data_IF_968840853595
#
_entry.id   IF_968840853595
#
_cell.length_a   1.000
_cell.length_b   1.000
_cell.length_c   1.000
_cell.angle_alpha   90.00
_cell.angle_beta   90.00
_cell.angle_gamma   90.00
#
_symmetry.space_group_name_H-M   'P 1'
#
loop_
_entity.id
_entity.type
_entity.pdbx_description
1 polymer ?
#
# COMPACT_ATOMS: atom_id res chain seq x y z
N UNK A 1 28.24 -4.77 1.87
CA UNK A 1 27.86 -4.43 0.71
C UNK A 1 27.02 -3.36 0.45
N UNK A 2 26.92 -3.08 -0.90
CA UNK A 2 26.01 -1.75 -0.66
C UNK A 2 25.15 -2.13 -1.87
N UNK A 3 23.60 -2.08 -1.49
CA UNK A 3 22.19 -2.52 -2.52
C UNK A 3 21.77 -1.13 -2.15
N UNK A 4 21.30 -1.05 -3.99
CA UNK A 4 19.88 0.23 -4.23
C UNK A 4 19.37 -0.20 -4.91
N UNK A 5 17.96 0.18 -4.20
CA UNK A 5 16.83 -0.45 -4.86
C UNK A 5 15.89 0.81 -5.70
N UNK A 6 15.58 0.24 -6.51
CA UNK A 6 14.81 1.51 -7.29
C UNK A 6 12.88 1.07 -7.44
N UNK A 7 12.32 1.38 -6.62
CA UNK A 7 11.16 1.39 -6.60
C UNK A 7 10.18 2.48 -6.40
N UNK A 8 10.26 3.19 -7.19
CA UNK A 8 9.83 5.18 -6.95
C UNK A 8 8.15 4.89 -7.07
N UNK A 9 7.28 4.31 -7.60
CA UNK A 9 5.61 4.09 -7.38
C UNK A 9 5.21 3.43 -8.35
N UNK A 10 3.95 2.74 -7.86
CA UNK A 10 2.78 3.64 -7.15
C UNK A 10 2.98 3.23 -5.44
N UNK A 11 1.82 3.66 -4.66
CA UNK A 11 2.29 3.27 -3.54
C UNK A 11 2.03 2.46 -3.45
N UNK A 12 1.16 1.63 -3.49
CA UNK A 12 0.81 -0.21 -3.21
C UNK A 12 2.04 -0.96 -4.18
N UNK A 13 2.65 -0.47 -5.16
CA UNK A 13 3.80 -1.08 -5.76
C UNK A 13 4.80 -0.77 -4.29
N UNK A 14 5.06 0.10 -3.61
CA UNK A 14 6.33 0.74 -3.03
C UNK A 14 6.18 -0.27 -1.97
N UNK A 15 4.77 -0.43 -1.35
CA UNK A 15 4.44 -1.46 0.09
C UNK A 15 4.95 -2.63 -0.23
N UNK A 16 4.72 -3.54 -1.44
CA UNK A 16 4.53 -4.45 -1.84
C UNK A 16 5.56 -5.03 -2.17
N UNK A 17 6.82 -3.92 -2.64
CA UNK A 17 8.31 -4.42 -2.46
C UNK A 17 9.23 -3.75 -1.31
N UNK A 18 8.50 -4.17 -0.51
CA UNK A 18 9.21 -3.81 0.87
C UNK A 18 9.77 -5.48 1.78
N UNK A 19 8.95 -6.55 1.31
CA UNK A 19 9.65 -7.68 1.73
C UNK A 19 10.81 -7.67 1.15
N UNK A 20 11.07 -7.35 -0.03
CA UNK A 20 12.95 -7.44 -0.69
C UNK A 20 13.58 -7.00 0.30
N UNK A 21 13.50 -6.12 1.15
CA UNK A 21 14.57 -5.88 2.31
C UNK A 21 14.71 -6.44 3.24
N UNK A 22 13.53 -7.18 3.43
CA UNK A 22 13.78 -8.20 4.84
C UNK A 22 14.27 -9.32 4.32
N UNK A 23 14.13 -9.76 3.45
CA UNK A 23 15.00 -10.97 2.36
C UNK A 23 16.20 -11.09 2.31
N UNK A 24 16.86 -9.78 1.54
CA UNK A 24 18.32 -9.10 1.82
C UNK A 24 18.99 -9.25 3.32
N UNK A 25 18.39 -8.49 4.34
CA UNK A 25 18.81 -8.61 5.40
C UNK A 25 18.48 -9.72 5.89
N UNK A 26 17.77 -10.76 5.87
CA UNK A 26 18.06 -12.47 6.12
C UNK A 26 19.00 -13.30 6.24
N UNK A 27 19.36 -12.89 4.16
CA UNK A 27 20.25 -13.64 4.12
C UNK A 27 21.45 -12.55 4.07
N UNK A 28 21.61 -11.79 4.15
CA UNK A 28 22.72 -10.46 4.28
C UNK A 28 22.62 -9.14 5.63
N UNK A 29 22.66 -9.81 6.37
CA UNK A 29 23.07 -8.94 7.80
C UNK A 29 23.35 -7.82 7.79
N UNK A 30 24.68 -7.55 6.95
CA UNK A 30 25.52 -6.61 6.57
C UNK A 30 25.36 -5.81 5.91
N UNK A 31 24.43 -5.88 4.89
CA UNK A 31 23.65 -4.99 3.74
C UNK A 31 22.98 -3.63 3.87
N UNK A 32 23.60 -2.91 3.38
CA UNK A 32 23.67 -1.56 3.67
C UNK A 32 22.53 -1.19 2.33
N UNK A 33 21.47 -1.37 2.61
CA UNK A 33 20.19 -1.17 1.28
C UNK A 33 19.87 0.83 1.39
N UNK A 34 19.98 1.48 0.29
CA UNK A 34 19.56 2.46 -0.21
C UNK A 34 18.21 2.36 -0.84
N UNK A 35 17.35 3.11 -0.71
CA UNK A 35 16.16 2.97 -1.52
C UNK A 35 15.45 4.32 -2.41
N UNK A 36 15.42 4.34 -3.62
CA UNK A 36 14.98 5.89 -4.39
C UNK A 36 13.87 5.54 -4.42
N UNK A 37 13.37 6.49 -3.92
CA UNK A 37 11.22 6.44 -4.05
C UNK A 37 10.77 7.83 -4.16
N UNK A 38 9.09 8.10 -4.90
CA UNK A 38 9.08 9.15 -5.09
C UNK A 38 8.35 10.28 -3.62
N UNK A 39 9.23 11.03 -3.26
CA UNK A 39 9.05 12.27 -2.23
C UNK A 39 8.03 12.28 -1.66
N UNK A 40 6.76 11.72 -1.81
CA UNK A 40 5.36 11.52 -0.95
C UNK A 40 5.69 10.26 -0.37
N UNK A 41 6.21 9.55 -0.58
CA UNK A 41 6.60 8.14 0.00
C UNK A 41 7.73 7.83 1.32
N UNK A 42 8.54 9.12 0.59
CA UNK A 42 9.44 8.90 1.95
C UNK A 42 9.53 8.44 3.29
N UNK A 43 8.40 9.40 3.73
CA UNK A 43 8.27 8.77 5.43
C UNK A 43 7.82 7.22 5.57
N UNK A 44 6.95 7.00 4.64
CA UNK A 44 6.35 5.15 4.79
C UNK A 44 8.01 4.22 4.65
N UNK A 45 9.25 4.89 3.41
CA UNK A 45 9.98 3.70 3.40
C UNK A 45 10.96 3.97 4.75
N UNK A 46 10.70 5.51 5.11
CA UNK A 46 11.78 5.44 6.68
C UNK A 46 11.43 4.37 7.90
N UNK A 47 10.31 4.07 7.94
CA UNK A 47 9.86 3.35 8.76
C UNK A 47 10.42 1.49 8.76
N UNK A 48 10.71 1.68 7.38
CA UNK A 48 11.21 0.02 7.12
C UNK A 48 12.48 -0.63 7.16
N UNK A 49 12.66 -1.44 8.50
CA UNK A 49 13.51 -1.67 9.10
C UNK A 49 14.94 -2.42 8.30
N UNK A 50 15.84 -2.29 8.32
CA UNK A 50 16.90 -2.41 6.82
C UNK A 50 17.26 -1.68 6.04
N UNK A 51 16.52 -0.35 6.06
CA UNK A 51 16.89 0.54 4.89
C UNK A 51 17.95 1.76 5.56
N UNK A 52 18.53 1.97 5.35
CA UNK A 52 19.77 2.92 5.93
C UNK A 52 19.21 4.19 5.31
N UNK A 53 19.01 4.50 4.14
CA UNK A 53 18.92 5.59 3.23
C UNK A 53 17.54 5.89 2.08
N UNK A 54 16.95 6.55 2.35
CA UNK A 54 16.00 7.22 1.32
C UNK A 54 16.49 8.18 0.67
N UNK A 55 16.46 8.02 -1.05
CA UNK A 55 16.89 9.05 -1.72
C UNK A 55 15.57 9.78 -2.37
N UNK A 56 15.15 10.59 -2.23
CA UNK A 56 14.11 11.16 -2.94
C UNK A 56 14.06 11.25 -4.30
N UNK A 57 13.06 11.10 -4.89
CA UNK A 57 12.87 11.35 -5.93
C UNK A 57 11.61 12.29 -6.51
N UNK A 58 11.54 12.98 -7.21
CA UNK A 58 10.81 14.33 -7.83
C UNK A 58 9.79 14.53 -8.46
N UNK A 59 10.13 13.42 -9.71
CA UNK A 59 9.22 13.63 -11.14
C UNK A 59 8.20 14.11 -11.24
N UNK A 60 7.02 14.15 -10.55
CA UNK A 60 5.62 14.20 -10.58
C UNK A 60 5.97 15.86 -10.11
N UNK A 61 6.43 16.48 -9.39
CA UNK A 61 6.90 17.75 -9.62
C UNK A 61 7.68 18.43 -9.85
N UNK A 62 8.81 18.00 -10.63
CA UNK A 62 9.48 18.65 -11.76
C UNK A 62 9.40 18.61 -13.24
N UNK A 63 7.96 17.19 -13.08
CA UNK A 63 7.81 17.62 -14.64
C UNK A 63 6.26 18.71 -14.67
N UNK A 64 6.37 19.38 -13.45
CA UNK A 64 5.08 20.45 -13.50
C UNK A 64 6.11 21.91 -14.27
N UNK A 65 7.46 22.00 -13.72
CA UNK A 65 8.31 23.01 -14.13
C UNK A 65 9.42 22.53 -14.52
N UNK A 66 9.06 22.12 -15.91
CA UNK A 66 10.84 21.43 -16.57
C UNK A 66 11.34 22.55 -16.90
N UNK A 67 11.64 23.65 -17.25
CA UNK A 67 12.37 24.59 -17.63
C UNK A 67 13.41 25.03 -16.23
N UNK A 68 12.31 25.11 -15.36
CA UNK A 68 12.82 26.47 -13.97
C UNK A 68 14.48 25.83 -13.54
N UNK A 69 15.21 26.99 -12.86
CA UNK A 69 16.47 26.43 -12.66
C UNK A 69 16.72 25.62 -11.56
N UNK A 70 15.57 25.72 -10.40
CA UNK A 70 15.67 25.03 -9.37
C UNK A 70 15.07 23.48 -9.60
N UNK A 71 14.79 22.82 -11.06
CA UNK A 71 13.99 21.68 -11.17
C UNK A 71 15.60 21.51 -11.62
N UNK A 72 16.27 21.44 -12.22
CA UNK A 72 17.94 21.48 -12.75
C UNK A 72 18.60 20.88 -11.40
N UNK A 73 18.37 21.71 -10.96
CA UNK A 73 19.27 21.88 -9.56
C UNK A 73 19.20 20.38 -8.49
N UNK A 74 17.69 20.76 -8.27
CA UNK A 74 17.29 19.32 -8.20
C UNK A 74 17.52 18.15 -8.50
N UNK A 75 17.37 17.56 -9.74
CA UNK A 75 17.81 16.85 -10.58
C UNK A 75 19.15 16.52 -10.61
N UNK A 76 19.98 18.12 -10.24
CA UNK A 76 21.51 17.64 -10.39
C UNK A 76 22.28 17.26 -8.71
N UNK A 77 21.23 17.55 -7.89
CA UNK A 77 21.34 17.47 -6.38
C UNK A 77 21.16 15.71 -6.27
N UNK A 78 20.15 15.07 -6.83
CA UNK A 78 19.64 13.80 -6.91
C UNK A 78 20.86 13.31 -7.57
N UNK A 79 21.05 13.38 -8.70
CA UNK A 79 22.34 12.34 -9.77
C UNK A 79 23.22 12.35 -8.81
N UNK A 80 23.75 14.16 -8.48
CA UNK A 80 25.43 13.25 -6.90
C UNK A 80 24.10 12.47 -6.21
N UNK A 81 23.88 12.55 -5.31
CA UNK A 81 23.07 11.53 -4.13
C UNK A 81 23.12 10.14 -4.44
N UNK A 82 22.89 9.82 -5.88
CA UNK A 82 22.72 8.15 -6.33
C UNK A 82 24.42 7.95 -6.77
N UNK A 83 25.29 8.62 -7.29
CA UNK A 83 26.21 8.49 -7.61
C UNK A 83 27.66 8.88 -6.11
N UNK A 84 26.92 9.09 -5.06
CA UNK A 84 27.89 9.24 -3.94
C UNK A 84 28.35 7.94 -3.44
N UNK A 85 27.58 6.87 -3.56
CA UNK A 85 27.59 5.19 -2.99
C UNK A 85 27.88 4.49 -4.09
N UNK A 86 29.48 4.04 -4.46
CA UNK A 86 29.21 2.90 -5.09
C UNK A 86 28.35 1.47 -4.60
N UNK A 87 27.37 0.88 -5.40
CA UNK A 87 26.61 -0.51 -5.20
C UNK A 87 27.22 -1.87 -5.92
N UNK A 88 27.02 -2.68 -5.26
CA UNK A 88 27.49 -3.77 -5.40
C UNK A 88 26.15 -4.43 -6.28
N UNK A 89 25.13 -3.87 -5.68
CA UNK A 89 23.65 -4.25 -6.22
C UNK A 89 22.89 -3.10 -6.81
N UNK A 90 22.40 -2.63 -7.70
CA UNK A 90 21.41 -2.11 -8.31
C UNK A 90 20.22 -2.50 -8.56
N UNK A 91 18.81 -2.60 -8.00
CA UNK A 91 18.02 -3.67 -8.76
C UNK A 91 16.67 -2.77 -9.05
N UNK A 92 16.22 -2.70 -10.12
CA UNK A 92 15.27 -2.32 -10.54
C UNK A 92 13.96 -3.32 -10.75
N UNK A 93 13.25 -2.64 -9.67
CA UNK A 93 12.22 -4.07 -9.08
C UNK A 93 10.63 -3.09 -10.19
N UNK A 94 10.68 -2.31 -10.49
CA UNK A 94 9.40 -1.57 -11.17
C UNK A 94 9.49 -1.81 -13.05
N UNK A 95 10.79 -1.66 -13.57
CA UNK A 95 10.27 -2.10 -15.10
C UNK A 95 9.88 -1.24 -15.84
N UNK A 96 10.05 0.39 -15.39
CA UNK A 96 9.58 1.16 -16.19
C UNK A 96 11.00 1.78 -17.16
N UNK A 97 11.25 2.50 -17.99
CA UNK A 97 12.23 3.32 -18.84
C UNK A 97 12.68 4.66 -17.99
N UNK A 98 11.92 4.88 -17.36
CA UNK A 98 11.80 6.16 -16.09
C UNK A 98 12.64 5.31 -15.14
N UNK A 99 12.25 4.42 -14.82
CA UNK A 99 13.17 3.93 -13.24
C UNK A 99 14.59 3.35 -13.91
N UNK A 100 14.40 2.77 -15.09
CA UNK A 100 15.58 2.18 -15.61
C UNK A 100 16.74 3.17 -15.93
N UNK A 101 16.21 4.46 -16.48
CA UNK A 101 17.32 5.54 -16.10
C UNK A 101 17.81 6.11 -14.76
N UNK A 102 17.01 6.01 -13.86
CA UNK A 102 17.44 6.24 -12.28
C UNK A 102 18.45 4.89 -11.84
N UNK A 103 18.25 3.91 -12.65
CA UNK A 103 19.06 2.85 -11.62
C UNK A 103 20.37 3.17 -12.70
N UNK A 104 20.39 3.25 -14.09
CA UNK A 104 21.43 3.54 -14.71
C UNK A 104 22.39 4.73 -14.28
N UNK A 105 21.96 5.94 -13.62
CA UNK A 105 22.81 7.13 -13.47
C UNK A 105 23.31 6.38 -12.02
N UNK A 106 23.31 5.62 -11.27
CA UNK A 106 23.59 4.85 -9.99
C UNK A 106 25.18 4.40 -10.52
N UNK A 107 25.79 3.79 -9.46
CA UNK A 107 27.57 3.15 -10.18
C UNK A 107 27.02 1.75 -9.11
N UNK A 108 26.80 1.12 -10.35
CA UNK A 108 26.75 -0.62 -10.00
C UNK A 108 26.26 -0.90 -11.42
N UNK A 109 26.17 -2.32 -11.00
CA UNK A 109 25.62 -2.96 -12.22
C UNK A 109 23.89 -3.10 -12.06
N UNK A 110 23.17 -2.78 -12.95
CA UNK A 110 21.50 -3.08 -12.94
C UNK A 110 21.61 -3.89 -13.32
N UNK A 111 20.51 -4.56 -12.45
CA UNK A 111 19.69 -6.06 -12.41
C UNK A 111 18.12 -5.41 -12.61
N UNK A 112 17.07 -5.94 -13.37
CA UNK A 112 15.67 -5.38 -13.83
C UNK A 112 15.26 -6.90 -14.08
N UNK A 113 13.71 -6.60 -14.39
CA UNK A 113 12.77 -7.48 -14.68
C UNK A 113 13.14 -8.01 -16.06
N UNK A 114 12.84 -8.86 -16.97
CA UNK A 114 13.41 -9.10 -18.37
C UNK A 114 11.97 -9.71 -18.87
N UNK A 115 10.71 -9.65 -18.31
CA UNK A 115 9.61 -9.44 -18.80
C UNK A 115 8.61 -8.87 -18.29
N UNK A 116 7.50 -8.64 -19.24
CA UNK A 116 6.15 -8.45 -18.15
C UNK A 116 5.69 -9.15 -17.46
N UNK A 117 4.60 -9.14 -16.76
CA UNK A 117 3.73 -9.76 -15.84
C UNK A 117 2.41 -9.20 -15.83
N UNK A 118 1.80 -10.36 -15.91
CA UNK A 118 -0.22 -10.10 -16.30
C UNK A 118 -0.42 -8.82 -15.63
N UNK A 119 -1.19 -8.12 -16.13
CA UNK A 119 -1.68 -6.85 -15.43
C UNK A 119 -1.03 -5.64 -14.96
N UNK A 120 0.38 -5.66 -14.72
CA UNK A 120 1.59 -5.09 -15.02
C UNK A 120 1.74 -4.10 -16.00
N UNK A 121 2.32 -2.28 -15.48
CA UNK A 121 3.08 -2.00 -16.45
C UNK A 121 4.48 -2.15 -16.57
N UNK A 122 5.13 -2.52 -17.79
CA UNK A 122 6.07 -2.77 -17.80
C UNK A 122 6.68 -2.25 -19.48
N UNK A 123 7.85 -1.45 -19.39
CA UNK A 123 8.21 -0.93 -20.74
C UNK A 123 9.36 -1.92 -21.30
N UNK A 124 8.68 -2.50 -22.10
CA UNK A 124 9.67 -3.30 -22.61
C UNK A 124 11.60 -2.76 -23.17
N UNK A 125 11.19 -1.46 -23.51
CA UNK A 125 13.03 -0.71 -24.37
C UNK A 125 13.81 -0.83 -22.46
N UNK A 126 13.25 -0.65 -21.56
CA UNK A 126 13.83 -0.75 -20.26
C UNK A 126 14.80 -1.89 -19.84
N UNK A 127 14.65 -2.92 -20.77
CA UNK A 127 16.22 -3.87 -20.52
C UNK A 127 17.23 -3.82 -21.56
N UNK A 128 17.11 -2.83 -22.21
CA UNK A 128 18.41 -2.14 -22.80
C UNK A 128 19.26 -1.14 -21.63
N UNK A 129 19.13 -0.76 -20.91
CA UNK A 129 19.30 0.47 -19.86
C UNK A 129 20.06 -0.81 -18.25
N UNK A 130 19.60 -1.91 -18.50
CA UNK A 130 19.80 -3.08 -17.56
C UNK A 130 21.33 -4.18 -17.81
N UNK A 131 22.43 -4.10 -17.37
CA UNK A 131 23.17 -5.45 -17.35
C UNK A 131 22.93 -6.45 -17.30
N UNK A 132 21.92 -6.77 -16.22
CA UNK A 132 21.27 -8.47 -16.22
C UNK A 132 19.75 -8.38 -16.06
N UNK A 133 19.20 -9.21 -16.76
CA UNK A 133 17.39 -8.92 -16.51
C UNK A 133 17.32 -10.92 -16.00
N UNK A 134 16.69 -10.75 -15.10
CA UNK A 134 15.70 -11.65 -14.75
C UNK A 134 14.40 -11.72 -15.24
N UNK A 135 13.95 -12.75 -16.16
CA UNK A 135 12.59 -14.02 -16.41
C UNK A 135 11.88 -14.11 -15.01
N UNK A 136 10.71 -13.38 -15.14
CA UNK A 136 9.64 -13.93 -14.04
C UNK A 136 8.55 -15.03 -14.80
N UNK A 137 8.11 -15.53 -13.90
CA UNK A 137 6.42 -15.84 -14.34
C UNK A 137 5.76 -14.80 -14.69
N UNK A 138 5.03 -15.28 -15.66
CA UNK A 138 4.02 -14.03 -16.22
C UNK A 138 3.08 -13.76 -15.44
N UNK A 139 2.54 -14.88 -14.99
CA UNK A 139 1.44 -15.31 -13.57
C UNK A 139 1.58 -15.08 -12.63
N UNK A 140 2.24 -13.77 -11.84
CA UNK A 140 2.76 -13.93 -10.39
C UNK A 140 2.06 -12.88 -9.59
N UNK A 141 2.16 -13.00 -7.96
CA UNK A 141 1.95 -12.03 -7.57
C UNK A 141 2.74 -11.03 -7.31
N UNK A 142 2.57 -9.72 -7.36
CA UNK A 142 3.55 -8.33 -7.21
C UNK A 142 4.45 -8.30 -6.33
N UNK A 143 4.32 -8.52 -5.08
CA UNK A 143 4.93 -9.48 -3.87
C UNK A 143 6.19 -10.28 -4.07
N UNK A 144 5.81 -11.41 -4.44
CA UNK A 144 6.33 -12.71 -5.08
C UNK A 144 7.54 -12.26 -6.02
N UNK A 145 6.67 -11.62 -7.07
CA UNK A 145 7.49 -10.88 -8.02
C UNK A 145 8.72 -9.87 -7.92
N UNK A 146 8.59 -9.23 -7.01
CA UNK A 146 10.34 -8.45 -6.30
C UNK A 146 10.75 -9.43 -5.40
N UNK A 147 10.60 -10.32 -4.69
CA UNK A 147 11.02 -10.97 -4.03
C UNK A 147 12.11 -12.20 -4.93
N UNK A 148 11.18 -12.73 -5.84
CA UNK A 148 11.95 -13.69 -6.93
C UNK A 148 13.01 -12.80 -7.88
N UNK A 149 13.33 -11.56 -8.07
CA UNK A 149 14.02 -10.93 -8.82
C UNK A 149 14.81 -10.23 -7.88
N UNK A 150 14.99 -10.44 -6.86
CA UNK A 150 16.40 -9.88 -6.17
C UNK A 150 16.79 -10.97 -5.35
N UNK A 151 15.83 -12.20 -5.24
CA UNK A 151 16.85 -13.46 -4.38
C UNK A 151 17.47 -13.53 -6.42
N UNK A 152 17.00 -14.18 -7.22
CA UNK A 152 17.62 -14.38 -8.42
C UNK A 152 19.42 -13.38 -8.20
N UNK A 153 19.18 -11.91 -8.60
CA UNK A 153 20.39 -11.10 -8.34
C UNK A 153 21.22 -11.35 -7.45
N UNK A 154 21.17 -11.84 -6.43
CA UNK A 154 21.76 -11.62 -5.12
C UNK A 154 22.20 -13.50 -4.65
N UNK A 155 21.37 -14.61 -5.56
CA UNK A 155 21.80 -15.82 -5.46
C UNK A 155 21.11 -16.51 -4.17
N UNK A 156 20.19 -15.80 -3.43
CA UNK A 156 19.48 -16.34 -2.50
C UNK A 156 18.38 -17.04 -2.68
N UNK A 157 17.55 -18.06 -1.98
CA UNK A 157 16.17 -18.21 -1.89
C UNK A 157 15.26 -17.91 -1.37
N UNK A 158 13.82 -17.39 -1.84
CA UNK A 158 13.05 -16.88 -1.53
C UNK A 158 12.31 -17.57 -0.31
N UNK A 159 12.19 -17.44 0.92
CA UNK A 159 11.60 -18.17 1.87
C UNK A 159 10.01 -17.94 2.21
N UNK A 160 8.95 -18.95 2.47
CA UNK A 160 7.41 -18.76 2.82
C UNK A 160 7.06 -17.72 3.62
N UNK A 161 8.04 -17.24 4.47
CA UNK A 161 7.96 -15.81 5.20
C UNK A 161 7.94 -14.61 4.66
N UNK A 162 7.05 -14.26 4.51
CA UNK A 162 6.70 -12.66 3.73
C UNK A 162 6.62 -11.62 5.27
N UNK A 163 7.54 -10.66 5.56
CA UNK A 163 7.32 -9.67 6.21
C UNK A 163 7.80 -8.25 5.43
N UNK A 164 7.20 -7.33 5.56
CA UNK A 164 7.17 -5.74 5.09
C UNK A 164 7.94 -5.36 6.00
N UNK A 165 7.81 -5.53 7.59
CA UNK A 165 9.01 -4.68 8.23
C UNK A 165 9.20 -3.18 8.72
N UNK A 166 8.01 -3.21 8.35
CA UNK A 166 7.10 -1.66 9.17
C UNK A 166 7.61 -1.46 10.28
N UNK A 167 8.36 -0.74 10.85
CA UNK A 167 8.06 -0.62 12.26
C UNK A 167 7.53 0.45 12.86
N UNK A 168 6.19 0.13 13.68
CA UNK A 168 4.91 0.26 14.00
C UNK A 168 6.00 1.61 15.31
N UNK A 169 6.71 1.30 15.62
CA UNK A 169 6.90 1.60 16.67
C UNK A 169 7.39 3.42 16.55
N UNK A 170 8.05 3.19 15.46
CA UNK A 170 8.76 4.62 14.57
C UNK A 170 7.74 5.19 14.38
N UNK A 171 6.53 4.83 14.04
CA UNK A 171 5.24 5.79 13.24
C UNK A 171 4.93 6.80 13.81
N UNK A 172 4.58 7.81 13.37
CA UNK A 172 3.89 8.94 13.98
C UNK A 172 2.23 8.77 14.49
N UNK A 173 1.95 8.37 16.06
CA UNK A 173 0.89 8.05 16.76
C UNK A 173 -0.16 9.62 17.43
N UNK A 174 0.10 10.82 16.89
CA UNK A 174 -0.39 12.26 17.29
C UNK A 174 -1.78 11.99 16.88
N UNK A 175 -2.40 11.33 15.95
CA UNK A 175 -3.40 11.46 14.97
C UNK A 175 -4.14 10.92 15.02
N UNK A 176 -4.13 9.44 16.61
CA UNK A 176 -4.92 8.23 16.44
C UNK A 176 -6.19 9.14 17.70
N UNK A 177 -6.98 8.27 17.32
CA UNK A 177 -8.48 8.69 18.05
C UNK A 177 -7.88 7.52 19.68
N UNK A 178 -9.00 8.53 20.79
CA UNK A 178 -8.65 7.98 22.04
C UNK A 178 -9.39 6.34 21.93
N UNK A 179 -10.56 6.41 21.45
CA UNK A 179 -11.69 5.44 21.69
C UNK A 179 -11.07 4.15 20.40
N UNK A 180 -12.02 3.02 20.56
CA UNK A 180 -11.63 2.34 19.38
C UNK A 180 -12.06 2.59 18.21
N UNK A 181 -11.74 2.51 16.86
CA UNK A 181 -12.35 2.80 15.69
C UNK A 181 -11.99 1.81 14.38
N UNK A 182 -12.60 1.89 13.57
CA UNK A 182 -12.61 1.26 12.31
C UNK A 182 -12.39 2.50 11.50
N UNK A 183 -11.10 1.95 10.79
CA UNK A 183 -10.63 3.12 9.37
C UNK A 183 -11.03 2.52 7.61
N UNK A 184 -12.38 3.10 7.68
CA UNK A 184 -12.31 3.51 6.01
C UNK A 184 -11.90 3.77 5.18
N UNK A 185 -11.21 3.27 3.91
CA UNK A 185 -10.24 3.22 3.16
C UNK A 185 -10.82 3.04 2.06
N UNK A 186 -12.05 4.49 1.58
CA UNK A 186 -13.17 4.69 0.73
C UNK A 186 -12.33 5.27 -0.46
N UNK A 187 -11.20 5.76 -0.64
CA UNK A 187 -10.78 6.34 -2.02
C UNK A 187 -9.72 5.65 -2.55
N UNK A 188 -10.69 5.96 -4.04
CA UNK A 188 -9.88 5.18 -5.36
C UNK A 188 -9.04 6.47 -6.30
N UNK A 189 -8.70 5.79 -7.53
CA UNK A 189 -8.14 6.89 -8.25
C UNK A 189 -8.82 6.48 -9.69
N UNK A 190 -9.69 5.47 -9.26
CA UNK A 190 -10.80 5.13 -10.23
C UNK A 190 -12.03 4.74 -10.51
N UNK A 191 -13.19 5.20 -10.49
CA UNK A 191 -14.29 4.99 -10.13
C UNK A 191 -15.22 3.61 -10.29
N UNK A 192 -14.50 3.18 -11.36
CA UNK A 192 -15.23 1.34 -11.63
C UNK A 192 -14.08 0.68 -10.26
N UNK A 193 -13.32 1.27 -9.57
CA UNK A 193 -12.96 0.73 -8.12
C UNK A 193 -13.39 1.22 -6.71
N UNK A 194 -14.91 1.65 -7.08
CA UNK A 194 -15.56 2.12 -5.76
C UNK A 194 -16.59 0.88 -5.26
N UNK A 195 -16.46 1.65 -4.10
CA UNK A 195 -17.93 0.63 -3.82
C UNK A 195 -18.91 1.52 -2.96
N UNK A 196 -20.28 0.88 -2.98
CA UNK A 196 -21.34 2.08 -3.35
C UNK A 196 -21.12 2.75 -1.75
N UNK A 197 -21.36 4.29 -1.87
CA UNK A 197 -21.59 4.71 -0.69
C UNK A 197 -22.71 4.23 0.78
N UNK A 198 -23.84 3.83 0.02
CA UNK A 198 -25.02 2.98 0.49
C UNK A 198 -24.59 2.06 1.59
N UNK A 199 -23.34 1.35 1.20
CA UNK A 199 -23.18 0.09 1.66
C UNK A 199 -22.15 0.52 3.00
N UNK A 200 -21.08 1.36 2.50
CA UNK A 200 -20.18 1.78 3.40
C UNK A 200 -20.87 2.67 4.44
N UNK A 201 -21.84 3.50 4.34
CA UNK A 201 -22.83 4.00 5.33
C UNK A 201 -23.57 2.77 6.44
N UNK A 202 -24.05 1.71 5.78
CA UNK A 202 -24.65 0.45 6.45
C UNK A 202 -23.38 0.31 7.30
N UNK A 203 -22.51 0.06 6.75
CA UNK A 203 -21.61 -1.10 7.70
C UNK A 203 -20.69 -0.13 8.94
N UNK A 204 -21.15 1.13 8.24
CA UNK A 204 -20.27 2.38 9.63
C UNK A 204 -21.40 2.32 10.81
N UNK A 205 -22.64 2.11 10.32
CA UNK A 205 -23.76 2.12 11.13
C UNK A 205 -23.77 1.06 11.69
N UNK A 206 -23.72 -0.40 11.64
CA UNK A 206 -23.08 -1.11 11.85
C UNK A 206 -22.27 -1.31 12.85
N UNK A 207 -21.06 -0.72 12.96
CA UNK A 207 -19.88 -0.74 13.99
C UNK A 207 -20.22 0.36 14.45
N UNK A 208 -20.53 1.35 14.35
CA UNK A 208 -20.89 2.57 15.08
C UNK A 208 -21.95 1.85 16.48
N UNK A 209 -22.59 0.82 15.97
CA UNK A 209 -23.89 0.43 16.99
C UNK A 209 -22.87 -0.50 17.90
N UNK A 210 -21.82 -1.00 17.44
CA UNK A 210 -20.58 -1.65 18.31
C UNK A 210 -19.69 -1.05 19.19
N UNK A 211 -20.28 0.43 19.07
CA UNK A 211 -18.99 0.96 20.00
C UNK A 211 -17.87 1.80 19.33
N UNK A 212 -17.47 1.36 17.80
CA UNK A 212 -16.77 1.85 17.25
C UNK A 212 -16.90 3.54 16.73
N UNK A 213 -15.69 4.28 16.49
CA UNK A 213 -15.55 5.19 16.35
C UNK A 213 -15.28 4.87 14.25
N UNK A 214 -15.69 5.84 13.20
CA UNK A 214 -15.63 5.59 12.06
C UNK A 214 -14.03 6.69 11.56
N UNK A 215 -13.17 6.12 11.22
CA UNK A 215 -12.10 7.35 10.72
C UNK A 215 -12.04 6.93 9.29
N UNK A 216 -12.22 8.23 8.31
CA UNK A 216 -12.25 8.24 6.68
C UNK A 216 -10.74 9.07 6.07
N UNK A 217 -9.77 8.51 6.69
CA UNK A 217 -8.42 8.93 5.98
C UNK A 217 -8.70 9.57 4.40
N UNK A 218 -7.81 10.48 3.89
CA UNK A 218 -7.60 11.18 2.46
C UNK A 218 -6.89 11.91 1.91
N UNK A 219 -6.21 11.40 0.75
CA UNK A 219 -5.16 12.08 0.28
C UNK A 219 -5.23 13.46 -0.73
N UNK A 220 -6.36 13.25 -1.29
CA UNK A 220 -6.63 14.50 -2.28
C UNK A 220 -8.05 15.04 -1.71
N UNK A 221 -8.32 16.44 -2.50
CA UNK A 221 -9.38 17.30 -1.73
C UNK A 221 -10.68 16.45 -2.21
N UNK A 222 -10.81 15.87 -3.73
CA UNK A 222 -11.96 15.15 -3.86
C UNK A 222 -11.94 14.16 -3.40
N UNK A 223 -11.24 13.03 -2.40
CA UNK A 223 -11.58 12.05 -1.41
C UNK A 223 -11.48 12.61 -0.27
N UNK A 224 -10.94 14.15 -0.34
CA UNK A 224 -11.63 14.66 1.29
C UNK A 224 -13.37 14.80 1.24
N UNK A 225 -13.66 15.34 -0.18
CA UNK A 225 -15.52 15.63 0.17
C UNK A 225 -16.13 14.59 0.02
N UNK A 226 -15.67 13.23 -0.28
CA UNK A 226 -16.21 12.27 -0.23
C UNK A 226 -16.26 11.26 1.49
N UNK A 227 -15.22 11.50 2.26
CA UNK A 227 -15.32 11.49 3.19
C UNK A 227 -15.54 12.23 4.12
N UNK A 228 -15.80 13.19 3.90
CA UNK A 228 -16.97 14.69 4.33
C UNK A 228 -18.31 14.43 4.25
N UNK A 229 -18.96 13.64 3.09
CA UNK A 229 -20.32 12.96 2.55
C UNK A 229 -20.60 12.65 3.99
N UNK A 230 -19.48 11.17 3.48
CA UNK A 230 -19.48 9.28 4.21
C UNK A 230 -19.50 9.96 5.95
N UNK A 231 -18.90 10.84 6.31
CA UNK A 231 -19.20 11.35 7.61
C UNK A 231 -20.35 12.06 7.98
N UNK A 232 -20.94 12.57 7.28
CA UNK A 232 -21.90 13.44 7.76
C UNK A 232 -23.13 12.84 8.19
N UNK A 233 -23.38 11.23 6.56
CA UNK A 233 -24.47 10.36 6.73
C UNK A 233 -24.07 9.13 8.32
N UNK A 234 -23.25 9.35 8.54
CA UNK A 234 -22.52 8.50 9.65
C UNK A 234 -22.77 9.32 11.40
N UNK A 235 -22.97 10.52 10.93
CA UNK A 235 -23.07 11.02 12.20
C UNK A 235 -21.45 11.19 13.52
N UNK A 236 -21.56 11.88 14.48
CA UNK A 236 -20.73 12.13 15.77
C UNK A 236 -19.95 10.97 15.85
N UNK A 237 -20.13 10.18 15.26
CA UNK A 237 -18.91 8.63 15.88
C UNK A 237 -18.44 8.62 14.86
N UNK A 238 -18.59 9.47 12.97
CA UNK A 238 -17.70 9.23 11.94
C UNK A 238 -16.76 10.92 12.30
N UNK A 239 -15.17 10.40 11.78
CA UNK A 239 -14.50 11.17 11.87
C UNK A 239 -13.30 11.88 10.72
N UNK A 240 -13.45 12.71 10.05
CA UNK A 240 -12.42 12.92 8.74
C UNK A 240 -11.40 13.78 9.34
N UNK A 241 -9.75 13.09 9.60
CA UNK A 241 -8.91 13.68 10.05
C UNK A 241 -8.39 15.18 9.21
N UNK A 242 -7.17 15.57 9.88
CA UNK A 242 -6.58 16.38 8.76
C UNK A 242 -6.09 15.85 7.83
N UNK A 243 -5.26 16.54 6.85
CA UNK A 243 -4.40 15.98 5.67
C UNK A 243 -2.74 15.08 6.91
N UNK A 244 -3.16 13.78 6.48
CA UNK A 244 -1.96 13.14 7.18
C UNK A 244 -0.74 12.98 6.35
N UNK A 245 0.23 12.67 6.60
CA UNK A 245 1.50 12.11 6.31
C UNK A 245 1.11 10.72 6.71
N UNK A 246 2.37 10.05 5.48
CA UNK A 246 1.92 8.23 5.48
C UNK A 246 2.59 7.84 6.82
N UNK A 247 3.54 8.29 7.96
CA UNK A 247 3.77 8.13 9.00
C UNK A 247 2.90 7.93 9.70
N UNK A 248 1.74 9.08 9.74
CA UNK A 248 0.66 9.15 10.54
C UNK A 248 -1.03 8.41 10.15
N UNK A 249 -0.16 8.38 8.74
CA UNK A 249 -1.66 6.99 8.48
C UNK A 249 -1.14 5.40 8.95
N UNK A 250 -0.02 5.19 8.97
CA UNK A 250 0.87 3.98 9.19
C UNK A 250 0.26 3.55 11.27
N UNK A 251 0.73 5.26 11.66
CA UNK A 251 -0.02 4.72 13.30
C UNK A 251 -1.33 4.95 13.37
N UNK A 252 -2.26 5.35 12.49
CA UNK A 252 -3.77 5.42 12.43
C UNK A 252 -3.97 4.48 11.94
N UNK A 253 -3.75 3.09 11.32
CA UNK A 253 -4.19 2.02 10.80
C UNK A 253 -3.58 1.03 11.89
N UNK A 254 -2.32 0.78 12.19
CA UNK A 254 -1.94 0.07 13.29
C UNK A 254 -2.48 0.03 14.78
N UNK A 255 -3.19 1.60 15.59
CA UNK A 255 -3.86 1.34 16.06
C UNK A 255 -5.48 0.89 16.21
N UNK A 256 -6.07 1.04 14.62
CA UNK A 256 -7.09 0.72 14.31
C UNK A 256 -7.89 -0.71 15.21
N UNK A 257 -8.90 -1.19 14.94
CA UNK A 257 -9.87 -2.63 15.38
C UNK A 257 -9.54 -3.12 13.51
N UNK A 258 -10.04 -2.20 13.04
CA UNK A 258 -10.49 -3.06 11.75
C UNK A 258 -10.38 -2.03 10.78
N UNK A 259 -9.29 -2.70 9.53
CA UNK A 259 -9.32 -1.63 8.13
C UNK A 259 -10.85 -2.12 6.68
N UNK A 260 -11.18 -1.73 6.51
CA UNK A 260 -12.01 -1.75 5.12
C UNK A 260 -11.68 -0.70 4.51
N UNK A 261 -11.11 -1.02 3.16
CA UNK A 261 -10.85 -0.54 1.70
C UNK A 261 -10.66 -1.23 0.91
N UNK A 262 -11.12 -0.21 -0.23
CA UNK A 262 -11.15 -0.85 -1.74
C UNK A 262 -9.79 -0.54 -1.89
N UNK A 263 -9.15 -1.23 -3.29
CA UNK A 263 -8.26 -1.90 -3.98
C UNK A 263 -7.39 0.07 -3.95
N UNK A 264 -6.84 0.07 -2.82
CA UNK A 264 -5.45 1.43 -2.82
C UNK A 264 -4.25 1.15 -2.16
N UNK A 265 -3.37 2.18 -2.20
CA UNK A 265 -2.24 1.91 -1.34
C UNK A 265 -2.12 1.96 0.07
N UNK A 266 -3.37 2.96 0.37
CA UNK A 266 -3.51 2.41 2.23
C UNK A 266 -4.58 1.40 2.42
N UNK A 267 -4.99 0.55 1.48
CA UNK A 267 -5.60 -0.90 2.16
C UNK A 267 -4.20 -1.67 2.52
N UNK A 268 -3.40 -1.46 1.52
CA UNK A 268 -2.64 -2.51 1.30
C UNK A 268 -0.95 -2.47 2.42
N UNK A 269 -1.36 -1.06 2.56
CA UNK A 269 -0.34 -0.42 4.37
C UNK A 269 -1.34 -1.18 5.28
N UNK A 270 -2.43 -1.69 5.42
CA UNK A 270 -2.80 -2.10 6.32
C UNK A 270 -2.69 -3.65 6.45
N UNK A 271 -2.96 -4.07 5.03
CA UNK A 271 -2.28 -5.61 5.19
C UNK A 271 -0.97 -6.09 5.21
N UNK A 272 -0.25 -4.83 4.79
CA UNK A 272 1.61 -4.88 5.07
C UNK A 272 1.63 -4.74 6.28
N UNK A 273 0.99 -4.34 6.86
CA UNK A 273 0.66 -3.91 8.76
C UNK A 273 0.56 -5.38 9.43
N UNK A 274 0.10 -6.38 8.57
CA UNK A 274 -0.71 -7.93 9.41
C UNK A 274 -1.98 -7.30 10.20
N UNK A 275 -2.40 -6.53 10.08
CA UNK A 275 -3.44 -5.99 10.83
C UNK A 275 -4.94 -6.15 10.47
N UNK A 276 -6.26 -6.49 10.79
CA UNK A 276 -7.06 -7.03 10.55
C UNK A 276 -8.09 -6.44 9.18
N UNK A 277 -7.99 -6.73 8.31
CA UNK A 277 -8.10 -5.80 6.62
C UNK A 277 -8.58 -6.73 5.86
N UNK A 278 -10.06 -5.83 5.49
CA UNK A 278 -10.75 -6.45 4.46
C UNK A 278 -10.84 -5.34 3.30
N UNK A 279 -9.61 -6.04 2.01
CA UNK A 279 -9.53 -5.76 0.93
C UNK A 279 -10.68 -6.13 -0.26
N UNK A 280 -11.48 -4.85 -0.91
CA UNK A 280 -12.56 -4.67 -1.75
C UNK A 280 -12.55 -4.95 -3.05
N UNK A 281 -12.40 -5.38 -4.42
CA UNK A 281 -11.68 -5.39 -5.35
C UNK A 281 -13.50 -5.63 -6.26
N UNK A 282 -13.27 -5.36 -7.68
CA UNK A 282 -14.06 -5.22 -8.33
C UNK A 282 -13.12 -5.22 -9.99
N UNK A 283 -12.51 -5.77 -10.32
CA UNK A 283 -11.86 -5.74 -11.00
C UNK A 283 -10.62 -7.45 -11.76
N UNK A 284 -10.79 -7.31 -12.78
CA UNK A 284 -10.40 -9.31 -12.45
C UNK A 284 -8.65 -9.51 -12.45
N UNK A 285 -7.62 -8.72 -12.20
CA UNK A 285 -6.75 -8.76 -11.44
C UNK A 285 -6.41 -8.60 -9.98
N UNK A 286 -7.14 -8.83 -9.21
CA UNK A 286 -7.19 -8.61 -7.76
C UNK A 286 -6.54 -9.66 -7.56
N UNK A 287 -6.15 -10.99 -7.88
CA UNK A 287 -5.19 -11.79 -7.32
C UNK A 287 -3.62 -11.33 -7.43
N UNK A 288 -3.75 -10.01 -8.32
CA UNK A 288 -2.19 -9.76 -8.32
C UNK A 288 -1.85 -8.96 -7.12
N UNK A 289 -2.68 -8.44 -6.46
CA UNK A 289 -2.39 -6.98 -5.33
C UNK A 289 -2.94 -7.92 -3.76
N UNK A 290 -3.97 -8.79 -3.98
CA UNK A 290 -4.71 -9.13 -3.03
C UNK A 290 -3.86 -9.79 -1.66
N UNK A 291 -4.19 -9.46 -0.43
CA UNK A 291 -2.95 -9.92 0.36
C UNK A 291 -3.39 -11.34 0.95
N UNK A 292 -2.05 -12.21 0.53
CA UNK A 292 -2.20 -14.21 1.29
C UNK A 292 -1.06 -14.01 2.23
N UNK A 293 -0.28 -13.29 2.77
CA UNK A 293 0.77 -13.45 3.90
C UNK A 293 0.22 -13.88 5.70
N UNK A 294 -1.20 -13.63 5.49
CA UNK A 294 -1.68 -13.63 6.66
C UNK A 294 -3.51 -13.83 6.62
N UNK A 295 -4.01 -14.46 7.46
CA UNK A 295 -5.25 -15.06 7.73
C UNK A 295 -6.06 -13.87 8.69
N UNK A 296 -5.38 -12.56 8.61
CA UNK A 296 -5.97 -11.51 8.83
C UNK A 296 -6.10 -10.90 7.61
N UNK A 297 -6.24 -10.96 6.97
CA UNK A 297 -6.75 -10.14 5.55
C UNK A 297 -7.50 -10.85 4.86
N UNK A 298 -8.62 -10.32 4.17
CA UNK A 298 -9.86 -10.99 3.63
C UNK A 298 -9.85 -10.05 2.59
N UNK A 299 -10.15 -10.62 1.51
CA UNK A 299 -9.73 -10.45 -0.14
C UNK A 299 -11.02 -10.74 -0.27
N UNK A 300 -12.17 -9.90 -0.48
CA UNK A 300 -13.82 -9.62 -1.92
C UNK A 300 -13.79 -9.17 -2.82
N UNK A 301 -14.29 -9.88 -3.55
CA UNK A 301 -14.89 -9.94 -4.95
C UNK A 301 -13.79 -10.04 -5.82
N UNK A 302 -14.51 -9.44 -7.45
CA UNK A 302 -13.71 -10.07 -8.76
C UNK A 302 -14.14 -8.75 -9.58
N UNK A 303 -13.28 -9.34 -10.95
CA UNK A 303 -14.76 -8.35 -11.56
C UNK A 303 -16.01 -8.47 -12.05
N UNK A 304 -16.41 -10.32 -11.63
CA UNK A 304 -17.88 -10.63 -12.56
C UNK A 304 -18.24 -10.28 -10.84
N UNK A 305 -18.04 -10.45 -9.76
CA UNK A 305 -18.52 -10.31 -8.42
C UNK A 305 -18.26 -9.37 -7.46
N UNK A 306 -18.82 -8.29 -7.55
CA UNK A 306 -18.94 -7.00 -6.49
C UNK A 306 -19.12 -7.69 -5.10
N UNK A 307 -18.24 -7.21 -4.25
CA UNK A 307 -18.72 -7.55 -2.82
C UNK A 307 -19.83 -6.39 -2.48
N UNK A 308 -20.53 -7.51 -1.92
CA UNK A 308 -21.87 -7.63 -1.07
C UNK A 308 -21.66 -6.69 0.40
N UNK A 309 -22.60 -6.44 0.71
CA UNK A 309 -22.06 -5.62 2.25
C UNK A 309 -22.82 -6.77 3.62
N UNK A 310 -23.45 -7.73 2.65
CA UNK A 310 -22.99 -9.17 3.59
C UNK A 310 -22.27 -9.78 3.89
N UNK A 311 -21.50 -9.99 2.61
CA UNK A 311 -19.54 -10.34 2.74
C UNK A 311 -18.91 -9.61 3.10
N UNK A 312 -18.87 -8.54 3.18
CA UNK A 312 -18.18 -7.58 4.43
C UNK A 312 -18.40 -7.64 5.96
N UNK A 313 -19.76 -7.68 6.22
CA UNK A 313 -20.03 -8.01 7.35
C UNK A 313 -19.46 -9.37 7.97
N UNK A 314 -19.72 -10.54 7.01
CA UNK A 314 -19.33 -11.67 7.52
C UNK A 314 -17.26 -11.61 7.97
N UNK A 315 -16.83 -11.15 7.22
CA UNK A 315 -15.36 -10.87 6.99
C UNK A 315 -15.15 -9.98 8.02
N UNK A 316 -15.78 -8.90 8.63
CA UNK A 316 -15.79 -8.34 9.96
C UNK A 316 -15.90 -9.24 10.82
N UNK A 317 -17.26 -10.23 10.99
CA UNK A 317 -17.22 -10.80 12.35
C UNK A 317 -16.02 -12.23 12.47
N UNK A 318 -15.60 -12.44 11.08
CA UNK A 318 -14.20 -13.31 11.24
C UNK A 318 -13.21 -12.81 11.99
N UNK A 319 -12.87 -11.32 11.18
CA UNK A 319 -11.56 -10.43 11.63
C UNK A 319 -11.66 -9.82 13.21
N UNK A 320 -12.64 -9.46 13.66
CA UNK A 320 -12.60 -9.04 14.84
C UNK A 320 -14.03 -9.30 15.27
N UNK A 321 -13.73 -10.63 15.99
CA UNK A 321 -14.52 -11.84 16.32
C UNK A 321 -15.35 -11.16 18.18
N UNK A 322 -14.45 -9.92 18.64
CA UNK A 322 -14.46 -9.24 19.95
C UNK A 322 -16.03 -8.63 19.71
N UNK A 323 -16.24 -8.01 18.20
CA UNK A 323 -17.53 -7.05 18.20
C UNK A 323 -18.70 -7.77 18.09
N UNK A 324 -19.56 -7.60 19.16
CA UNK A 324 -20.64 -7.93 19.43
C UNK A 324 -21.65 -8.40 17.83
N UNK A 325 -22.38 -9.37 17.37
CA UNK A 325 -23.09 -9.48 16.08
C UNK A 325 -23.89 -8.49 16.02
N UNK A 326 -24.68 -7.97 15.54
CA UNK A 326 -25.91 -7.00 15.11
C UNK A 326 -26.92 -7.72 15.06
N UNK A 327 -28.10 -8.00 15.48
CA UNK A 327 -29.11 -8.65 15.17
C UNK A 327 -29.80 -8.51 13.59
N UNK A 328 -29.86 -9.04 12.85
CA UNK A 328 -30.60 -8.90 11.48
C UNK A 328 -31.71 -8.14 11.69
N UNK A 329 -32.29 -7.12 11.71
CA UNK A 329 -33.28 -7.04 11.39
C UNK A 329 -34.03 -7.03 9.90
N UNK A 330 -34.67 -8.47 10.17
CA UNK A 330 -35.26 -8.73 9.51
C UNK A 330 -37.15 -8.55 10.26
N UNK A 331 -38.00 -8.41 10.12
CA UNK A 331 -39.16 -7.85 10.38
C UNK A 331 -39.58 -8.76 11.41
N UNK A 332 -40.21 -8.54 12.34
CA UNK A 332 -41.21 -9.52 13.06
C UNK A 332 -42.40 -8.19 13.53
N UNK A 333 -43.61 -8.53 12.78
CA UNK A 333 -44.86 -7.51 12.73
C UNK A 333 -45.00 -7.65 13.73
N UNK A 334 -45.42 -5.58 13.98
CA UNK A 334 -45.94 -5.49 15.75
C UNK A 334 -46.92 -5.80 15.56
N UNK A 335 -47.61 -7.05 16.13
CA UNK A 335 -49.06 -7.38 17.20
C UNK A 335 -49.47 -5.93 17.72
N UNK A 336 -50.73 -5.76 16.59
CA UNK A 336 -51.92 -4.39 17.52
C UNK A 336 -52.44 -4.82 18.95
N UNK A 337 -52.31 -4.20 20.05
CA UNK A 337 -52.43 -4.27 20.74
C UNK A 337 -53.70 -2.73 21.10
N UNK A 338 -54.83 -3.12 20.58
CA UNK A 338 -55.88 -2.56 21.00
C UNK A 338 -56.55 -3.13 22.31
N UNK A 339 -56.28 -2.37 23.27
CA UNK A 339 -57.35 -2.55 24.55
C UNK A 339 -57.29 -1.19 25.69
#
# INVERSE_FOLDING_TARGET
>A
MQVLIVKVSSLGDVVHNMPVVQDIVRHHPDAQIDWVVEEGFVDLVKLVRGVRRVIPFALRRWRKQPLAARTWQEIGAFRRALRETPYDYVIDTQGLIKTGWIARTARGAVWGLGNRTEGASYEWPVRYLYRHTVRIEPHTHVVTRSRLLVAEAMGFKVTDEIDFGIATERADHSQCPDSPYAVFVHATSRDDKTWPEDDWIALGRDLVSQGLRIVLPWGSAAEREVSQRLATALGDDAWVPPKMNLSQVVGLIDRGVITVGVDTGLVHIAAALNRPTIELYNFSTAWRTGGFWSPRIVNLGDAAHKPTLAQVRDAVRQLAPSLRPVPSGDGAPREDRSA
#
